data_IF_818433431258
#
_entry.id   IF_818433431258
#
_cell.length_a   1.000
_cell.length_b   1.000
_cell.length_c   1.000
_cell.angle_alpha   90.00
_cell.angle_beta   90.00
_cell.angle_gamma   90.00
#
_symmetry.space_group_name_H-M   'P 1'
#
loop_
_entity.id
_entity.type
_entity.pdbx_description
1 polymer ?
#
# COMPACT_ATOMS: atom_id res chain seq x y z
N UNK A 1 0.50 59.75 -2.47
CA UNK A 1 1.25 58.83 -2.40
C UNK A 1 1.73 58.23 -1.62
N UNK A 2 1.98 56.83 -1.13
CA UNK A 2 2.36 56.49 0.80
C UNK A 2 2.58 55.16 -0.16
N UNK A 3 3.67 54.43 0.46
CA UNK A 3 5.01 53.98 0.26
C UNK A 3 4.43 52.46 -0.30
N UNK A 4 5.22 51.61 -1.03
CA UNK A 4 5.84 50.34 -1.67
C UNK A 4 4.96 48.77 -0.40
N UNK A 5 4.34 48.63 -0.84
CA UNK A 5 3.64 47.33 0.15
C UNK A 5 4.79 46.07 0.48
N UNK A 6 5.88 45.67 1.32
CA UNK A 6 6.48 44.84 2.22
C UNK A 6 5.83 43.93 1.97
N UNK A 7 5.83 42.92 0.86
CA UNK A 7 5.50 41.26 0.88
C UNK A 7 6.62 40.98 1.89
N UNK A 8 6.47 40.73 3.15
CA UNK A 8 7.33 39.49 4.18
C UNK A 8 7.18 38.27 3.13
N UNK A 9 7.97 37.83 2.85
CA UNK A 9 8.46 36.72 2.53
C UNK A 9 8.22 35.76 3.69
N UNK A 10 7.04 34.72 4.27
CA UNK A 10 7.23 33.91 5.08
C UNK A 10 7.80 32.56 4.54
N UNK A 11 8.84 32.12 4.74
CA UNK A 11 9.56 30.78 4.47
C UNK A 11 8.19 29.85 4.57
N UNK A 12 7.52 29.75 3.83
CA UNK A 12 6.88 27.60 4.24
C UNK A 12 7.67 26.88 4.03
N UNK A 13 7.85 26.38 5.58
CA UNK A 13 8.23 25.29 5.86
C UNK A 13 8.00 23.91 5.21
N UNK A 14 8.68 23.27 4.04
CA UNK A 14 7.99 22.27 3.74
C UNK A 14 7.15 21.22 4.58
N UNK A 15 5.93 20.61 4.04
CA UNK A 15 5.84 19.45 5.43
C UNK A 15 6.51 18.05 5.30
N UNK A 16 6.71 18.37 3.96
CA UNK A 16 7.47 16.93 3.38
C UNK A 16 9.38 17.41 3.31
N UNK A 17 10.14 16.63 2.73
CA UNK A 17 11.22 16.29 2.76
C UNK A 17 11.73 14.95 2.26
N UNK A 18 12.71 14.80 1.69
CA UNK A 18 13.86 13.30 1.58
C UNK A 18 15.27 13.45 2.32
N UNK A 19 15.15 12.11 3.02
CA UNK A 19 16.35 11.74 3.44
C UNK A 19 17.61 11.31 3.19
N UNK A 20 17.43 9.85 2.13
CA UNK A 20 18.08 9.25 1.82
C UNK A 20 17.64 9.16 0.23
N UNK A 21 18.18 8.27 -0.54
CA UNK A 21 17.83 8.44 -1.94
C UNK A 21 18.25 6.92 -2.40
N UNK A 22 17.57 6.13 -3.12
CA UNK A 22 18.22 4.82 -4.21
C UNK A 22 17.62 4.56 -4.96
N UNK A 23 18.37 4.16 -5.98
CA UNK A 23 18.27 3.75 -7.36
C UNK A 23 17.91 3.12 -7.60
N UNK A 24 16.67 2.14 -7.82
CA UNK A 24 16.43 0.51 -7.93
C UNK A 24 17.09 -0.11 -9.13
N UNK A 25 17.46 0.55 -9.86
CA UNK A 25 18.05 0.26 -12.03
C UNK A 25 17.12 -0.30 -12.38
N UNK A 26 15.59 -0.39 -11.81
CA UNK A 26 14.29 -1.12 -12.68
C UNK A 26 13.28 -0.49 -11.85
N UNK A 27 12.60 -0.39 -12.78
CA UNK A 27 10.76 0.46 -12.33
C UNK A 27 10.24 -0.34 -10.95
N UNK A 28 10.25 0.75 -9.77
CA UNK A 28 10.03 0.38 -8.57
C UNK A 28 8.42 0.32 -8.52
N UNK A 29 8.23 -0.94 -8.00
CA UNK A 29 6.67 -0.89 -8.20
C UNK A 29 5.99 -0.97 -6.49
N UNK A 30 6.52 -1.89 -5.69
CA UNK A 30 5.96 -2.15 -4.81
C UNK A 30 6.74 -1.58 -3.80
N UNK A 31 6.29 -1.17 -2.28
CA UNK A 31 7.14 -1.07 -0.78
C UNK A 31 6.31 -1.42 0.18
N UNK A 32 6.84 -2.03 1.07
CA UNK A 32 6.31 -2.74 2.48
C UNK A 32 7.43 -2.62 3.14
N UNK A 33 6.91 -2.14 4.81
CA UNK A 33 7.32 -2.19 5.88
C UNK A 33 6.96 -2.92 6.72
N UNK A 34 7.87 -3.61 7.42
CA UNK A 34 7.82 -4.95 8.38
C UNK A 34 7.15 -4.55 9.51
N UNK A 35 6.00 -4.73 9.82
CA UNK A 35 4.70 -4.64 10.87
C UNK A 35 5.74 -4.85 11.93
N UNK A 36 6.48 -6.31 11.82
CA UNK A 36 7.15 -7.10 13.40
C UNK A 36 7.90 -6.29 14.30
N UNK A 37 7.69 -6.51 15.52
CA UNK A 37 8.39 -5.59 16.72
C UNK A 37 10.27 -6.01 16.87
N UNK A 38 11.04 -5.58 16.94
CA UNK A 38 12.46 -4.93 16.75
C UNK A 38 12.64 -5.59 15.84
N UNK A 39 11.68 -5.61 14.11
CA UNK A 39 12.31 -5.37 12.68
C UNK A 39 11.55 -4.42 12.26
N UNK A 40 11.06 -3.23 13.36
CA UNK A 40 10.02 -2.37 12.56
C UNK A 40 10.88 -1.51 11.76
N UNK A 41 12.17 -1.20 11.25
CA UNK A 41 13.33 -0.99 10.81
C UNK A 41 13.33 -1.29 9.78
N UNK A 42 13.11 -2.49 9.51
CA UNK A 42 12.94 -3.20 7.91
C UNK A 42 11.88 -3.02 6.60
N UNK A 43 12.36 -2.93 5.69
CA UNK A 43 11.10 -2.77 4.66
C UNK A 43 11.85 -3.10 3.32
N UNK A 44 10.96 -3.66 2.42
CA UNK A 44 11.31 -4.49 1.35
C UNK A 44 10.84 -3.38 0.31
N UNK A 45 11.88 -3.35 -1.19
CA UNK A 45 11.35 -2.59 -2.40
C UNK A 45 11.04 -3.63 -4.02
N UNK A 46 9.92 -4.01 -4.04
CA UNK A 46 9.87 -4.91 -5.30
C UNK A 46 10.07 -3.96 -6.42
N UNK A 47 10.65 -4.56 -7.74
CA UNK A 47 10.85 -3.98 -8.43
C UNK A 47 10.28 -4.42 -9.88
N UNK A 48 9.73 -4.33 -11.37
CA UNK A 48 9.18 -4.27 -12.39
C UNK A 48 9.92 -3.69 -13.46
N UNK A 49 10.34 -4.68 -14.03
CA UNK A 49 11.38 -4.68 -15.55
C UNK A 49 10.60 -5.29 -16.90
N UNK A 50 9.88 -4.49 -17.59
CA UNK A 50 9.44 -4.87 -19.26
C UNK A 50 10.64 -4.99 -20.14
N UNK A 51 11.45 -6.25 -20.30
CA UNK A 51 12.29 -6.65 -21.71
C UNK A 51 11.42 -6.36 -22.57
N UNK A 52 11.94 -5.16 -23.45
CA UNK A 52 11.93 -5.42 -25.57
C UNK A 52 12.89 -6.10 -25.70
N UNK A 53 12.61 -6.92 -26.64
CA UNK A 53 13.55 -7.26 -26.75
C UNK A 53 14.04 -7.04 -28.23
N UNK A 54 14.82 -5.91 -29.06
CA UNK A 54 14.94 -5.53 -30.12
C UNK A 54 15.12 -6.32 -31.03
N UNK A 55 15.73 -7.10 -30.78
CA UNK A 55 16.56 -8.21 -32.34
C UNK A 55 15.23 -9.15 -32.26
N UNK A 56 13.95 -9.55 -31.63
CA UNK A 56 13.10 -10.95 -31.77
C UNK A 56 12.02 -10.18 -32.75
N UNK A 57 12.11 -11.27 -33.28
CA UNK A 57 10.95 -11.46 -34.59
C UNK A 57 9.43 -12.32 -33.70
N UNK A 58 9.20 -10.87 -33.61
CA UNK A 58 7.26 -10.77 -32.54
C UNK A 58 6.32 -12.31 -32.00
N UNK A 59 7.56 -13.31 -32.00
CA UNK A 59 6.43 -14.48 -31.23
C UNK A 59 6.98 -14.93 -29.92
N UNK A 60 7.66 -14.07 -29.56
CA UNK A 60 7.70 -14.86 -27.56
C UNK A 60 7.69 -13.85 -26.69
N UNK A 61 6.53 -14.18 -25.77
CA UNK A 61 6.41 -13.40 -24.49
C UNK A 61 7.29 -12.51 -23.81
N UNK A 62 7.10 -10.92 -24.03
CA UNK A 62 7.58 -10.46 -23.75
C UNK A 62 8.24 -10.21 -21.69
N UNK A 63 9.70 -10.84 -21.67
CA UNK A 63 10.16 -11.42 -20.18
C UNK A 63 9.85 -10.16 -19.76
N UNK A 64 9.26 -10.46 -17.94
CA UNK A 64 9.24 -9.63 -17.12
C UNK A 64 9.87 -9.82 -15.65
N UNK A 65 11.32 -9.10 -15.71
CA UNK A 65 12.15 -9.17 -14.52
C UNK A 65 12.28 -8.04 -13.41
N UNK A 66 12.62 -8.65 -12.46
CA UNK A 66 12.28 -7.74 -11.11
C UNK A 66 13.14 -8.31 -10.24
N UNK A 67 13.21 -7.14 -9.02
CA UNK A 67 14.22 -7.50 -7.60
C UNK A 67 13.35 -7.61 -6.26
N UNK A 68 13.92 -7.96 -6.09
CA UNK A 68 13.46 -7.67 -3.97
C UNK A 68 14.40 -7.70 -3.45
N UNK A 69 14.44 -5.92 -3.13
CA UNK A 69 15.49 -5.25 -2.48
C UNK A 69 15.10 -5.12 -0.84
N UNK A 70 15.97 -5.80 0.06
CA UNK A 70 15.88 -5.78 1.62
C UNK A 70 16.78 -4.53 2.00
N UNK A 71 15.95 -3.77 2.47
CA UNK A 71 16.60 -2.36 3.41
C UNK A 71 16.60 -2.49 5.04
N UNK A 72 17.34 -1.31 5.46
CA UNK A 72 17.54 -1.34 6.63
C UNK A 72 17.70 0.04 7.27
N UNK A 73 16.33 1.01 7.57
CA UNK A 73 16.91 2.48 8.39
C UNK A 73 17.92 2.14 9.13
N UNK A 74 18.52 2.99 9.47
CA UNK A 74 20.16 3.44 10.95
C UNK A 74 20.22 4.75 11.34
N UNK A 75 20.70 5.12 11.93
CA UNK A 75 20.87 6.49 12.60
C UNK A 75 21.13 7.49 11.58
N UNK A 76 20.40 8.50 11.74
CA UNK A 76 20.44 9.74 10.67
C UNK A 76 19.64 9.42 9.46
N UNK A 77 18.71 8.71 9.79
CA UNK A 77 18.11 8.10 8.64
C UNK A 77 18.52 7.64 7.29
N UNK A 78 19.69 7.68 7.40
CA UNK A 78 20.03 6.93 6.12
C UNK A 78 19.63 5.55 5.51
N UNK A 79 19.43 4.59 4.17
CA UNK A 79 18.73 3.42 3.90
C UNK A 79 20.46 2.49 3.97
N UNK A 80 20.17 1.56 4.33
CA UNK A 80 21.06 0.14 4.43
C UNK A 80 20.57 -1.02 3.41
N UNK A 81 21.20 -1.39 2.60
CA UNK A 81 21.08 -2.59 1.57
C UNK A 81 21.52 -3.54 2.01
N UNK A 82 20.51 -4.48 2.39
CA UNK A 82 21.01 -5.72 3.24
C UNK A 82 20.89 -6.83 2.21
N UNK A 83 20.33 -6.96 0.89
CA UNK A 83 20.20 -8.23 0.26
C UNK A 83 19.43 -7.49 -0.81
N UNK A 84 19.96 -8.00 -2.40
CA UNK A 84 19.33 -8.16 -3.67
C UNK A 84 18.49 -9.38 -4.29
N UNK A 85 17.52 -9.81 -4.75
CA UNK A 85 16.79 -10.84 -4.79
C UNK A 85 17.05 -10.18 -6.54
N UNK A 86 16.79 -11.07 -7.43
CA UNK A 86 17.17 -11.00 -8.42
C UNK A 86 15.62 -11.88 -8.89
N UNK A 87 14.85 -12.20 -9.52
CA UNK A 87 13.02 -12.48 -9.53
C UNK A 87 12.00 -12.38 -10.75
N UNK A 88 11.25 -12.87 -11.03
CA UNK A 88 10.47 -12.43 -12.14
C UNK A 88 9.89 -11.33 -11.23
N UNK A 89 9.16 -10.32 -12.40
CA UNK A 89 8.82 -8.74 -11.79
C UNK A 89 7.86 -8.70 -11.21
N UNK A 90 7.84 -8.14 -9.65
CA UNK A 90 6.93 -8.03 -8.31
C UNK A 90 5.66 -7.27 -9.23
N UNK A 91 4.42 -8.15 -8.91
CA UNK A 91 3.15 -7.45 -8.70
C UNK A 91 2.34 -6.28 -7.77
N UNK A 92 2.69 -7.63 -6.91
CA UNK A 92 2.38 -6.88 -5.36
C UNK A 92 3.17 -7.53 -4.11
N UNK A 93 3.42 -6.94 -3.10
CA UNK A 93 4.18 -7.88 -1.91
C UNK A 93 3.53 -7.42 -0.77
N UNK A 94 3.23 -8.25 0.19
CA UNK A 94 2.93 -7.42 1.84
C UNK A 94 3.53 -8.53 3.14
N UNK A 95 3.76 -7.75 3.70
CA UNK A 95 4.21 -8.78 4.95
C UNK A 95 2.88 -9.07 5.75
N UNK A 96 3.26 -10.27 6.07
CA UNK A 96 2.37 -10.91 7.63
C UNK A 96 2.15 -10.19 8.71
N UNK A 97 1.22 -9.38 9.45
CA UNK A 97 1.18 -8.55 10.02
C UNK A 97 0.98 -9.33 11.40
N UNK A 98 1.83 -10.50 11.65
CA UNK A 98 1.84 -11.55 12.76
C UNK A 98 2.82 -12.55 12.45
N UNK A 99 3.43 -13.13 13.31
CA UNK A 99 4.72 -14.07 13.25
C UNK A 99 3.63 -15.32 13.01
N UNK A 100 4.15 -16.15 11.93
CA UNK A 100 3.49 -18.03 11.95
C UNK A 100 5.03 -18.94 12.32
N UNK A 101 4.71 -19.16 13.79
CA UNK A 101 5.44 -20.33 14.02
C UNK A 101 6.72 -19.94 14.17
N UNK A 102 7.13 -18.56 15.15
CA UNK A 102 8.22 -17.71 14.81
C UNK A 102 8.64 -17.15 13.49
N UNK A 103 8.13 -17.44 12.32
CA UNK A 103 8.81 -17.20 11.34
C UNK A 103 8.06 -16.07 10.81
N UNK A 104 8.60 -14.81 10.30
CA UNK A 104 8.61 -13.52 9.93
C UNK A 104 8.19 -13.77 8.49
N UNK A 105 7.10 -13.36 7.72
CA UNK A 105 6.85 -13.68 6.74
C UNK A 105 6.81 -12.69 5.28
N UNK A 106 7.14 -12.65 4.48
CA UNK A 106 6.37 -11.99 3.18
C UNK A 106 5.97 -12.61 2.29
N UNK A 107 5.32 -11.75 1.93
CA UNK A 107 4.02 -12.63 0.58
C UNK A 107 4.34 -11.79 -0.24
N UNK A 108 4.49 -12.39 -2.04
CA UNK A 108 5.05 -11.78 -3.22
C UNK A 108 3.91 -12.11 -4.13
N UNK A 109 3.42 -11.67 -4.95
CA UNK A 109 2.84 -11.77 -5.98
C UNK A 109 3.75 -11.53 -7.68
N UNK A 110 4.03 -12.42 -8.09
CA UNK A 110 5.07 -11.85 -9.42
C UNK A 110 4.62 -12.66 -11.08
N UNK A 111 5.05 -11.88 -11.58
CA UNK A 111 4.42 -12.23 -13.46
C UNK A 111 4.53 -13.26 -13.88
N UNK A 112 5.08 -14.67 -13.38
CA UNK A 112 4.87 -15.97 -13.56
C UNK A 112 3.63 -17.02 -13.08
N UNK A 113 3.01 -16.04 -12.38
CA UNK A 113 1.48 -16.55 -11.99
C UNK A 113 2.21 -17.48 -10.60
N UNK A 114 3.02 -16.97 -9.51
CA UNK A 114 3.35 -17.91 -8.39
C UNK A 114 3.02 -16.68 -7.56
N UNK A 115 2.51 -17.39 -6.19
CA UNK A 115 2.13 -16.53 -5.13
C UNK A 115 3.33 -17.51 -3.98
N UNK A 116 4.54 -16.97 -4.05
CA UNK A 116 5.88 -16.80 -3.12
C UNK A 116 5.54 -16.18 -1.98
N UNK A 117 5.81 -17.22 -1.05
CA UNK A 117 6.38 -17.07 0.49
C UNK A 117 7.65 -17.04 1.06
N UNK A 118 8.08 -15.86 1.37
CA UNK A 118 9.66 -15.57 1.97
C UNK A 118 9.97 -15.12 3.68
N UNK A 119 10.90 -15.79 4.24
CA UNK A 119 10.88 -15.86 5.37
C UNK A 119 12.33 -14.86 5.52
N UNK A 120 11.93 -13.90 6.49
CA UNK A 120 12.89 -12.91 7.09
C UNK A 120 13.22 -14.12 8.36
N UNK A 121 14.70 -14.30 7.97
CA UNK A 121 15.88 -14.40 9.09
C UNK A 121 16.53 -13.44 9.83
N UNK A 122 17.16 -13.72 10.76
CA UNK A 122 18.14 -12.48 11.30
C UNK A 122 19.49 -13.42 12.31
N UNK A 123 20.35 -13.71 11.51
CA UNK A 123 21.81 -14.75 12.02
C UNK A 123 22.73 -13.79 12.65
N UNK A 124 22.87 -13.67 13.66
CA UNK A 124 24.16 -12.87 14.06
C UNK A 124 24.02 -11.52 13.64
N UNK A 125 23.21 -10.63 13.77
CA UNK A 125 23.18 -9.56 13.43
C UNK A 125 22.44 -9.54 11.84
N UNK A 126 23.41 -10.56 10.80
CA UNK A 126 22.63 -10.49 9.69
C UNK A 126 21.78 -10.47 9.58
N UNK A 127 20.95 -10.04 8.60
CA UNK A 127 19.16 -9.80 8.00
C UNK A 127 19.12 -10.71 6.75
N UNK A 128 18.24 -12.03 5.94
CA UNK A 128 18.09 -11.56 4.70
C UNK A 128 16.45 -12.45 4.43
N UNK A 129 16.13 -12.17 3.46
CA UNK A 129 14.85 -13.12 2.85
C UNK A 129 15.74 -14.71 2.07
N UNK A 130 14.93 -15.04 2.79
CA UNK A 130 14.88 -16.88 2.28
C UNK A 130 13.58 -17.29 1.45
N UNK A 131 13.56 -17.98 0.44
CA UNK A 131 12.39 -18.39 -0.33
C UNK A 131 12.21 -19.88 1.00
N UNK A 132 10.63 -19.61 0.99
CA UNK A 132 10.38 -20.70 2.05
C UNK A 132 9.80 -21.70 1.00
N UNK A 133 8.76 -21.19 0.39
CA UNK A 133 7.79 -21.93 0.07
C UNK A 133 7.06 -21.30 -1.45
N UNK A 134 6.33 -21.62 -2.59
CA UNK A 134 6.20 -21.17 -3.39
C UNK A 134 4.64 -21.88 -4.43
N UNK A 135 3.67 -21.26 -4.77
CA UNK A 135 2.28 -22.16 -5.63
C UNK A 135 2.58 -21.32 -6.62
N UNK A 136 1.92 -21.93 -7.69
CA UNK A 136 1.41 -21.42 -9.06
C UNK A 136 -0.37 -21.41 -8.61
N UNK A 137 -0.65 -20.06 -9.24
CA UNK A 137 -1.67 -19.66 -8.79
C UNK A 137 -3.16 -20.13 -9.62
N UNK A 138 -2.59 -20.43 -11.05
CA UNK A 138 -3.19 -20.76 -12.12
C UNK A 138 -2.33 -22.24 -12.86
N UNK A 139 -3.29 -23.26 -12.93
CA UNK A 139 -2.03 -24.44 -13.91
C UNK A 139 -2.27 -23.78 -15.16
N UNK A 140 -2.85 -22.88 -15.99
CA UNK A 140 -2.74 -22.63 -17.11
C UNK A 140 -0.72 -21.37 -17.54
N UNK A 141 -0.26 -21.34 -18.64
CA UNK A 141 0.60 -20.26 -18.30
C UNK A 141 0.29 -19.15 -19.14
N UNK A 142 0.96 -17.70 -18.90
CA UNK A 142 0.38 -16.94 -18.81
C UNK A 142 -0.66 -15.59 -17.95
N UNK A 143 -0.56 -16.67 -16.68
CA UNK A 143 -1.59 -16.19 -15.57
C UNK A 143 -0.85 -15.27 -14.94
N UNK A 144 -1.10 -13.53 -14.59
CA UNK A 144 0.09 -13.35 -13.42
C UNK A 144 -0.98 -13.29 -12.29
N UNK A 145 0.33 -13.40 -11.13
CA UNK A 145 -0.37 -12.72 -9.91
C UNK A 145 -0.29 -11.19 -9.68
N UNK A 146 -1.25 -10.78 -9.89
CA UNK A 146 -1.02 -9.21 -9.73
C UNK A 146 -1.48 -8.41 -8.43
N UNK A 147 -2.23 -9.42 -7.15
CA UNK A 147 -1.95 -8.39 -5.75
C UNK A 147 -2.53 -9.66 -4.60
N UNK A 148 -2.05 -9.62 -3.50
CA UNK A 148 -2.66 -10.62 -2.63
C UNK A 148 -2.52 -9.61 -1.08
N UNK A 149 -3.29 -10.27 -0.29
CA UNK A 149 -3.62 -9.63 1.11
C UNK A 149 -3.33 -10.98 2.08
N UNK A 150 -3.24 -10.71 3.60
CA UNK A 150 -3.40 -11.66 4.42
C UNK A 150 -4.52 -11.93 5.37
N UNK A 151 -4.82 -12.65 5.68
CA UNK A 151 -6.33 -12.30 6.84
C UNK A 151 -5.84 -12.05 8.58
N UNK A 152 -4.78 -11.41 8.34
CA UNK A 152 -3.95 -10.85 9.47
C UNK A 152 -3.56 -9.41 10.04
N UNK A 153 -4.69 -8.52 9.44
CA UNK A 153 -4.52 -7.39 9.45
C UNK A 153 -5.25 -6.58 10.88
N UNK A 154 -5.75 -7.96 11.77
CA UNK A 154 -6.07 -7.26 12.76
C UNK A 154 -5.48 -7.87 14.18
N UNK A 155 -3.93 -8.03 13.51
CA UNK A 155 -2.85 -8.55 15.12
C UNK A 155 -3.71 -10.01 15.32
N UNK A 156 -4.35 -10.62 14.95
CA UNK A 156 -4.80 -12.19 15.06
C UNK A 156 -3.81 -13.38 14.74
N UNK A 157 -3.53 -13.97 16.01
CA UNK A 157 -2.67 -15.57 15.39
C UNK A 157 -4.03 -16.78 15.21
N UNK A 158 -3.90 -16.81 14.12
CA UNK A 158 -4.80 -17.92 13.70
C UNK A 158 -3.88 -19.33 13.49
N UNK A 159 -4.54 -20.62 13.63
CA UNK A 159 -3.60 -21.54 13.62
C UNK A 159 -2.58 -22.23 11.74
N UNK A 160 -3.76 -21.35 11.32
CA UNK A 160 -3.28 -21.48 9.78
C UNK A 160 -3.35 -20.31 9.52
N UNK A 161 -2.56 -19.52 8.55
CA UNK A 161 -2.37 -18.13 7.87
C UNK A 161 -3.05 -18.17 6.38
N UNK A 162 -4.33 -17.61 6.06
CA UNK A 162 -4.95 -17.34 4.81
C UNK A 162 -4.56 -16.19 3.97
N UNK A 163 -3.98 -16.43 2.61
CA UNK A 163 -3.85 -15.20 1.61
C UNK A 163 -4.89 -15.19 0.97
N UNK A 164 -4.93 -14.23 -0.03
CA UNK A 164 -5.96 -13.91 -1.16
C UNK A 164 -5.59 -13.71 -2.05
N UNK A 165 -5.00 -14.19 -2.97
CA UNK A 165 -4.63 -13.73 -4.26
C UNK A 165 -5.60 -13.46 -5.32
N UNK A 166 -4.74 -11.97 -6.16
CA UNK A 166 -6.05 -11.40 -7.70
C UNK A 166 -4.95 -12.07 -9.03
N UNK A 167 -6.19 -12.24 -9.92
CA UNK A 167 -5.02 -12.53 -11.04
C UNK A 167 -5.54 -11.84 -12.48
N UNK A 168 -4.70 -12.01 -13.75
CA UNK A 168 -4.82 -11.73 -14.88
C UNK A 168 -5.92 -12.19 -15.58
N UNK A 169 -6.61 -12.94 -15.18
CA UNK A 169 -7.83 -13.44 -15.91
C UNK A 169 -8.85 -13.43 -15.26
N UNK A 170 -8.95 -12.46 -14.28
CA UNK A 170 -9.96 -11.82 -13.54
C UNK A 170 -10.40 -13.19 -12.20
N UNK A 171 -9.70 -14.07 -11.91
CA UNK A 171 -10.04 -14.68 -10.47
C UNK A 171 -9.82 -14.00 -9.16
N UNK A 172 -10.03 -14.71 -8.35
CA UNK A 172 -9.58 -14.12 -7.22
C UNK A 172 -9.51 -15.60 -6.32
N UNK A 173 -8.39 -15.93 -5.53
CA UNK A 173 -7.94 -17.30 -4.93
C UNK A 173 -7.45 -17.07 -3.72
N UNK A 174 -8.11 -18.22 -2.78
CA UNK A 174 -7.73 -18.37 -1.60
C UNK A 174 -6.82 -19.45 -1.09
N UNK A 175 -5.91 -19.12 -0.68
CA UNK A 175 -4.63 -20.08 0.26
C UNK A 175 -4.67 -20.00 1.47
N UNK A 176 -4.47 -21.41 1.60
CA UNK A 176 -4.06 -21.44 3.33
C UNK A 176 -2.72 -21.88 3.37
N UNK A 177 -1.73 -21.32 4.21
CA UNK A 177 -0.22 -21.59 4.32
C UNK A 177 -0.35 -22.42 5.60
N UNK A 178 -0.22 -23.14 5.79
CA UNK A 178 0.25 -24.74 6.69
C UNK A 178 1.38 -24.60 7.41
N UNK A 179 2.18 -25.44 8.46
CA UNK A 179 3.50 -25.41 8.56
C UNK A 179 4.61 -26.04 7.40
N UNK A 180 4.39 -26.83 6.75
CA UNK A 180 5.39 -26.53 4.87
C UNK A 180 4.55 -26.65 3.74
N UNK A 181 2.82 -25.92 3.70
CA UNK A 181 2.57 -26.48 2.46
C UNK A 181 1.44 -25.06 2.55
N UNK A 182 1.16 -25.18 0.86
CA UNK A 182 0.59 -23.65 0.38
C UNK A 182 -0.22 -24.11 -0.26
N UNK A 183 -1.92 -24.67 0.20
CA UNK A 183 -2.78 -25.23 -0.52
C UNK A 183 -3.98 -23.55 -0.86
N UNK A 184 -4.40 -24.05 -2.17
CA UNK A 184 -5.79 -23.31 -2.51
C UNK A 184 -6.67 -24.05 -1.81
N UNK A 185 -7.42 -23.19 -1.57
CA UNK A 185 -8.99 -23.79 -0.80
C UNK A 185 -9.66 -23.69 -1.64
N UNK A 186 -10.10 -22.56 -2.16
CA UNK A 186 -11.05 -22.10 -3.21
C UNK A 186 -10.62 -21.06 -4.80
N UNK A 187 -11.17 -20.76 -5.25
CA UNK A 187 -11.23 -19.62 -6.49
C UNK A 187 -12.41 -19.60 -7.10
N UNK A 188 -12.99 -17.76 -7.32
CA UNK A 188 -13.80 -16.93 -7.86
C UNK A 188 -13.88 -16.52 -8.93
N UNK A 189 -14.60 -17.02 -10.12
CA UNK A 189 -14.46 -15.97 -11.10
C UNK A 189 -14.76 -15.37 -11.13
N UNK A 190 -14.40 -14.00 -9.80
CA UNK A 190 -15.36 -12.68 -9.84
C UNK A 190 -15.07 -11.66 -10.99
N UNK A 191 -14.13 -11.76 -11.95
CA UNK A 191 -14.22 -10.08 -12.95
C UNK A 191 -14.07 -11.02 -14.41
N UNK A 192 -14.44 -10.38 -15.38
CA UNK A 192 -14.12 -10.61 -16.83
C UNK A 192 -13.58 -10.32 -17.24
N UNK A 193 -12.57 -9.40 -16.57
CA UNK A 193 -10.80 -8.81 -17.47
C UNK A 193 -10.15 -9.00 -15.97
N UNK A 194 -8.54 -8.85 -15.86
CA UNK A 194 -7.70 -8.46 -14.78
C UNK A 194 -8.50 -8.20 -13.38
N UNK A 195 -8.04 -9.00 -12.27
CA UNK A 195 -8.31 -8.62 -10.66
C UNK A 195 -7.48 -7.64 -10.40
N UNK A 196 -7.50 -6.74 -10.51
CA UNK A 196 -5.97 -5.56 -9.94
C UNK A 196 -5.95 -5.76 -8.66
N UNK A 197 -7.10 -5.70 -7.61
CA UNK A 197 -6.88 -5.71 -6.23
C UNK A 197 -7.53 -7.14 -6.33
N UNK A 198 -7.00 -7.88 -4.36
CA UNK A 198 -7.85 -8.05 -3.68
C UNK A 198 -7.39 -7.96 -2.11
N UNK A 199 -8.19 -7.66 -1.39
CA UNK A 199 -7.95 -7.28 0.29
C UNK A 199 -9.13 -8.32 1.02
N UNK A 200 -8.56 -8.24 2.43
CA UNK A 200 -9.61 -9.13 3.28
C UNK A 200 -10.35 -8.05 4.00
N UNK A 201 -11.30 -8.22 4.20
CA UNK A 201 -11.99 -7.73 5.55
C UNK A 201 -11.55 -7.94 6.75
N UNK A 202 -10.64 -7.15 7.58
CA UNK A 202 -9.61 -7.55 8.96
C UNK A 202 -11.02 -7.95 10.17
N UNK A 203 -12.06 -7.44 9.99
CA UNK A 203 -12.94 -7.77 11.19
C UNK A 203 -14.21 -9.28 10.70
N UNK A 204 -14.39 -9.45 9.61
CA UNK A 204 -14.99 -10.89 8.97
C UNK A 204 -13.83 -11.39 8.39
N UNK A 205 -13.10 -12.21 8.38
CA UNK A 205 -12.38 -12.80 7.73
C UNK A 205 -12.74 -14.18 6.99
N UNK A 206 -13.62 -14.22 6.55
CA UNK A 206 -14.64 -14.84 5.51
C UNK A 206 -15.11 -13.90 4.57
N UNK A 207 -14.70 -12.55 4.82
CA UNK A 207 -14.95 -11.77 3.61
C UNK A 207 -13.82 -10.96 3.19
N UNK A 208 -14.09 -11.25 1.19
CA UNK A 208 -12.53 -10.48 0.60
C UNK A 208 -13.43 -9.48 -0.62
N UNK A 209 -12.77 -8.48 -0.58
CA UNK A 209 -13.35 -7.37 -1.33
C UNK A 209 -12.18 -7.64 -2.64
N UNK A 210 -12.70 -7.48 -3.60
CA UNK A 210 -11.81 -7.48 -5.01
C UNK A 210 -12.64 -6.19 -6.32
N UNK A 211 -11.53 -6.02 -6.92
CA UNK A 211 -11.52 -4.81 -8.17
C UNK A 211 -10.82 -4.90 -9.70
N UNK A 212 -11.83 -4.85 -10.75
CA UNK A 212 -11.60 -4.90 -11.80
C UNK A 212 -10.79 -3.85 -12.15
N UNK A 213 -9.93 -3.91 -13.75
CA UNK A 213 -9.28 -2.98 -13.79
C UNK A 213 -10.09 -2.76 -15.53
N UNK A 214 -11.43 -2.52 -15.59
CA UNK A 214 -12.21 -2.47 -16.30
C UNK A 214 -12.21 -0.13 -16.54
N UNK A 215 -12.35 0.20 -17.53
CA UNK A 215 -13.06 1.97 -17.14
C UNK A 215 -14.29 1.79 -18.14
N UNK A 216 -15.57 2.43 -17.51
CA UNK A 216 -16.79 2.92 -18.15
C UNK A 216 -17.83 1.44 -17.16
N UNK A 217 -18.73 1.73 -17.79
CA UNK A 217 -20.01 1.33 -16.87
C UNK A 217 -19.50 -0.34 -16.68
N UNK A 218 -18.83 -0.98 -16.67
CA UNK A 218 -18.97 -2.37 -16.58
C UNK A 218 -17.54 -2.68 -15.47
N UNK A 219 -17.46 -1.70 -15.07
CA UNK A 219 -16.26 -1.48 -13.86
C UNK A 219 -16.83 -2.43 -12.93
N UNK A 220 -16.43 -3.18 -11.77
CA UNK A 220 -16.93 -3.65 -10.71
C UNK A 220 -15.51 -4.02 -9.33
N UNK A 221 -16.41 -3.11 -8.26
CA UNK A 221 -16.39 -3.50 -6.97
C UNK A 221 -17.15 -4.86 -6.53
N UNK A 222 -16.59 -5.63 -5.92
CA UNK A 222 -17.17 -6.82 -5.07
C UNK A 222 -16.65 -7.05 -4.18
N UNK A 223 -17.86 -7.80 -3.32
CA UNK A 223 -17.59 -8.76 -1.93
C UNK A 223 -18.02 -9.75 -2.23
N UNK A 224 -16.85 -10.50 -1.71
CA UNK A 224 -16.67 -12.36 -2.41
C UNK A 224 -16.95 -12.76 -0.75
N UNK A 225 -17.75 -13.52 0.04
CA UNK A 225 -17.81 -14.67 0.91
C UNK A 225 -17.24 -15.69 0.83
N UNK A 226 -16.31 -16.15 1.45
CA UNK A 226 -16.22 -17.46 1.32
C UNK A 226 -16.37 -18.86 1.36
N UNK A 227 -17.42 -18.33 1.63
CA UNK A 227 -18.54 -19.23 2.45
C UNK A 227 -19.29 -19.82 1.12
N UNK A 228 -20.02 -19.07 0.47
CA UNK A 228 -20.46 -18.52 -0.49
C UNK A 228 -20.95 -18.10 -1.95
N UNK A 229 -19.53 -17.58 -2.03
CA UNK A 229 -19.23 -16.81 -3.14
C UNK A 229 -19.22 -15.46 -2.98
N UNK A 230 -19.37 -14.91 -4.26
CA UNK A 230 -19.97 -12.96 -4.73
C UNK A 230 -21.09 -13.07 -4.07
N UNK A 231 -21.61 -12.09 -3.23
CA UNK A 231 -22.27 -11.78 -2.55
C UNK A 231 -22.57 -10.10 -2.39
N UNK A 232 -22.31 -9.52 -3.27
CA UNK A 232 -22.54 -8.06 -3.74
C UNK A 232 -21.42 -7.59 -4.34
N UNK A 233 -22.13 -6.86 -5.46
CA UNK A 233 -21.08 -6.17 -6.75
C UNK A 233 -21.80 -4.65 -6.57
N UNK A 234 -21.17 -3.69 -6.72
CA UNK A 234 -20.79 -1.85 -6.85
C UNK A 234 -20.04 -1.37 -8.31
N UNK A 235 -20.72 -0.47 -9.21
CA UNK A 235 -20.28 0.20 -10.07
C UNK A 235 -20.01 1.64 -10.18
N UNK A 236 -19.80 2.33 -8.99
CA UNK A 236 -19.56 3.50 -8.67
C UNK A 236 -18.14 4.11 -8.92
N UNK A 237 -17.48 3.31 -8.88
CA UNK A 237 -15.95 3.53 -10.01
C UNK A 237 -15.97 3.69 -11.34
N UNK A 238 -15.68 4.65 -11.77
CA UNK A 238 -15.77 4.98 -13.33
C UNK A 238 -14.26 4.22 -13.97
N UNK A 239 -13.16 4.14 -13.36
CA UNK A 239 -12.15 3.02 -13.91
C UNK A 239 -11.74 2.43 -13.00
N UNK A 240 -10.94 1.74 -13.69
CA UNK A 240 -10.72 0.24 -12.59
C UNK A 240 -9.87 0.62 -11.38
N UNK A 241 -10.62 -0.64 -10.40
CA UNK A 241 -10.17 -0.25 -9.00
C UNK A 241 -8.53 -0.53 -8.84
N UNK A 242 -7.77 -0.02 -7.64
CA UNK A 242 -6.40 -0.59 -7.91
C UNK A 242 -5.65 -0.52 -6.43
N UNK A 243 -6.74 -0.32 -5.38
CA UNK A 243 -6.06 0.02 -4.21
C UNK A 243 -7.81 -0.43 -3.18
N UNK A 244 -7.40 -1.20 -2.45
CA UNK A 244 -8.57 -1.71 -1.34
C UNK A 244 -8.16 -2.18 0.20
N UNK A 245 -8.23 -1.10 0.96
CA UNK A 245 -7.80 -1.40 2.11
C UNK A 245 -8.44 -1.42 3.67
N UNK A 246 -8.38 -2.27 4.39
CA UNK A 246 -9.29 -2.51 5.39
C UNK A 246 -8.91 -1.82 6.62
N UNK A 247 -10.27 -0.95 7.24
CA UNK A 247 -9.72 -0.35 8.84
C UNK A 247 -9.19 -1.32 9.61
N UNK A 248 -7.85 -1.65 10.55
CA UNK A 248 -7.35 -2.53 11.63
C UNK A 248 -8.20 -1.54 13.30
N UNK A 249 -8.75 -0.60 13.35
CA UNK A 249 -8.84 -0.17 14.20
C UNK A 249 -10.69 0.77 14.05
N UNK A 250 -11.16 0.77 13.45
CA UNK A 250 -12.75 1.19 13.09
C UNK A 250 -13.35 0.02 12.29
N UNK A 251 -14.51 -0.83 12.82
CA UNK A 251 -15.49 -1.85 12.10
C UNK A 251 -16.00 -1.20 11.35
N UNK A 252 -16.44 -1.88 10.18
CA UNK A 252 -16.94 -1.51 8.78
C UNK A 252 -16.35 -0.53 8.38
N UNK A 253 -15.01 -0.18 8.50
CA UNK A 253 -14.85 0.86 7.53
C UNK A 253 -13.75 0.65 6.60
N UNK A 254 -13.65 0.33 5.43
CA UNK A 254 -12.63 0.00 4.18
C UNK A 254 -12.54 1.29 3.21
N UNK A 255 -11.30 1.44 3.05
CA UNK A 255 -10.88 2.59 1.55
C UNK A 255 -10.84 1.72 0.37
N UNK A 256 -11.56 2.40 -0.98
CA UNK A 256 -11.08 2.25 -1.94
C UNK A 256 -10.15 3.38 -2.91
N UNK A 257 -9.35 2.90 -3.68
CA UNK A 257 -8.66 3.91 -4.43
C UNK A 257 -9.26 3.80 -6.27
N UNK A 258 -9.20 4.21 -6.84
CA UNK A 258 -8.98 3.88 -8.49
C UNK A 258 -8.97 4.85 -9.36
N UNK A 259 -7.61 4.48 -10.75
CA UNK A 259 -7.66 4.96 -11.76
C UNK A 259 -8.76 6.03 -12.30
N UNK A 260 -9.72 6.58 -11.44
CA UNK A 260 -10.73 7.47 -11.55
C UNK A 260 -10.30 8.85 -10.89
N UNK A 261 -9.04 8.47 -10.10
CA UNK A 261 -8.81 9.78 -9.31
C UNK A 261 -9.45 9.76 -7.92
N UNK A 262 -10.36 9.19 -7.63
CA UNK A 262 -11.17 9.36 -6.11
C UNK A 262 -10.94 8.15 -5.68
N UNK A 263 -10.60 8.79 -4.59
CA UNK A 263 -10.67 7.99 -2.93
C UNK A 263 -11.81 7.95 -2.74
N UNK A 264 -12.56 6.77 -2.38
CA UNK A 264 -13.51 6.12 -1.43
C UNK A 264 -13.64 5.65 -0.26
N UNK A 265 -14.53 6.54 0.64
CA UNK A 265 -14.57 5.64 2.11
C UNK A 265 -15.97 4.59 2.08
N UNK A 266 -16.00 4.01 2.78
CA UNK A 266 -17.02 3.00 2.64
C UNK A 266 -17.80 1.90 4.28
N UNK A 267 -18.98 2.02 3.98
CA UNK A 267 -19.40 0.85 5.73
C UNK A 267 -19.68 -0.28 4.89
N UNK A 268 -18.88 -0.99 5.09
CA UNK A 268 -19.12 -2.86 4.75
C UNK A 268 -20.70 -3.03 4.66
N UNK A 269 -21.11 -2.29 5.71
CA UNK A 269 -22.59 -2.94 5.69
C UNK A 269 -23.14 -2.41 5.12
N UNK A 270 -23.32 -1.33 4.07
CA UNK A 270 -24.12 -0.83 3.05
C UNK A 270 -23.23 -0.23 1.94
N UNK A 271 -22.16 -1.65 1.04
CA UNK A 271 -21.66 -1.60 0.19
C UNK A 271 -22.82 -0.87 -1.18
N UNK A 272 -23.84 0.04 -1.53
CA UNK A 272 -24.59 0.12 -2.36
C UNK A 272 -23.70 1.69 -2.94
N UNK A 273 -23.57 2.31 -1.36
CA UNK A 273 -22.46 3.71 -2.23
C UNK A 273 -21.40 3.84 -0.97
N UNK A 274 -20.73 4.86 -1.55
CA UNK A 274 -19.60 4.96 -0.20
C UNK A 274 -19.91 6.36 0.36
N UNK A 275 -19.42 6.49 1.51
CA UNK A 275 -19.90 7.11 3.13
C UNK A 275 -19.36 8.47 2.38
N UNK A 276 -18.20 8.33 1.72
CA UNK A 276 -17.70 9.90 1.47
C UNK A 276 -17.27 9.82 0.26
N UNK A 277 -16.27 10.33 -0.81
CA UNK A 277 -15.40 10.46 -1.62
C UNK A 277 -14.25 12.17 -1.86
N UNK A 278 -13.07 11.53 -2.71
CA UNK A 278 -12.36 12.94 -2.81
C UNK A 278 -11.57 12.62 -3.66
N UNK A 279 -11.86 13.61 -4.84
CA UNK A 279 -10.45 13.38 -5.95
C UNK A 279 -9.43 14.00 -5.37
N UNK A 280 -8.51 13.10 -5.69
CA UNK A 280 -6.65 13.60 -4.63
C UNK A 280 -5.46 13.88 -6.33
N UNK A 281 -6.01 14.34 -7.70
CA UNK A 281 -5.46 14.80 -8.44
C UNK A 281 -4.45 13.52 -9.59
N UNK A 282 -4.87 12.28 -8.99
CA UNK A 282 -4.33 10.93 -10.08
C UNK A 282 -4.69 9.85 -9.43
N UNK A 283 -4.53 9.26 -10.63
CA UNK A 283 -5.41 7.65 -10.29
C UNK A 283 -4.75 7.01 -9.30
N UNK A 284 -5.67 6.64 -8.38
CA UNK A 284 -5.63 6.85 -6.81
C UNK A 284 -4.51 4.61 -6.51
N UNK A 285 -3.32 4.52 -7.11
CA UNK A 285 -2.93 3.32 -7.30
C UNK A 285 -2.43 2.68 -5.90
N UNK A 286 -1.78 3.21 -4.93
CA UNK A 286 -2.02 2.61 -3.61
C UNK A 286 -2.42 3.43 -2.32
N UNK A 287 -2.90 2.65 -1.54
CA UNK A 287 -3.77 3.34 -0.19
C UNK A 287 -3.22 2.79 0.99
N UNK A 288 -2.32 3.24 2.17
CA UNK A 288 -2.08 2.30 3.34
C UNK A 288 -2.56 3.03 3.86
N UNK A 289 -3.43 2.66 5.73
CA UNK A 289 -4.20 3.51 6.87
C UNK A 289 -2.57 3.59 7.34
N UNK A 290 -2.35 4.82 8.28
CA UNK A 290 -1.33 4.84 9.25
C UNK A 290 -1.14 3.86 10.03
N UNK A 291 -0.13 3.25 10.52
CA UNK A 291 0.18 1.83 11.43
C UNK A 291 0.11 2.31 12.97
N UNK A 292 -0.49 3.16 13.25
CA UNK A 292 -0.91 3.85 15.05
C UNK A 292 -2.76 3.96 14.95
N UNK A 293 -3.41 5.08 14.72
CA UNK A 293 -4.16 5.55 14.63
C UNK A 293 -5.46 4.85 13.51
N UNK A 294 -4.97 4.67 12.56
CA UNK A 294 -5.81 4.18 11.40
C UNK A 294 -6.79 5.22 10.94
N UNK A 295 -6.16 6.69 10.92
CA UNK A 295 -6.71 7.94 11.05
C UNK A 295 -6.24 8.67 9.73
N UNK A 296 -5.33 8.75 9.51
CA UNK A 296 -4.34 8.74 8.15
C UNK A 296 -4.64 7.90 7.08
N UNK A 297 -4.47 8.35 5.39
CA UNK A 297 -4.32 7.39 4.69
C UNK A 297 -3.59 8.34 3.94
N UNK A 298 -2.52 7.14 3.73
CA UNK A 298 -0.90 7.62 2.55
C UNK A 298 -2.01 7.25 1.27
N UNK A 299 -1.24 7.96 0.24
CA UNK A 299 -2.37 7.65 -1.63
C UNK A 299 -0.85 7.85 -2.51
N UNK A 300 -0.82 6.82 -3.25
CA UNK A 300 0.26 7.18 -4.65
C UNK A 300 -0.56 7.53 -5.18
N UNK A 301 -0.74 8.75 -6.42
CA UNK A 301 -1.53 8.80 -6.89
C UNK A 301 -0.78 8.96 -8.34
N UNK A 302 -1.24 8.21 -9.49
CA UNK A 302 -0.29 8.45 -10.89
C UNK A 302 -0.65 9.48 -11.08
N UNK A 303 0.60 10.40 -11.51
CA UNK A 303 0.72 11.39 -11.87
C UNK A 303 0.60 12.92 -10.61
N UNK A 304 -0.68 12.22 -9.94
CA UNK A 304 -0.85 13.56 -8.91
C UNK A 304 0.00 13.98 -7.35
N UNK A 305 1.24 12.81 -7.82
CA UNK A 305 2.13 12.34 -6.80
C UNK A 305 1.11 11.91 -5.30
N UNK A 306 1.96 11.84 -4.28
CA UNK A 306 1.68 11.33 -3.26
C UNK A 306 0.69 12.14 -1.95
N UNK A 307 -0.37 11.56 -1.74
CA UNK A 307 -1.19 12.65 -0.66
C UNK A 307 -0.89 11.76 0.61
N UNK A 308 -1.13 12.50 1.75
CA UNK A 308 -1.98 12.52 2.88
C UNK A 308 -3.55 12.80 3.47
N UNK A 309 -4.29 11.85 3.32
CA UNK A 309 -5.76 12.22 3.71
C UNK A 309 -5.89 12.16 5.07
N UNK A 310 -6.87 12.92 5.80
CA UNK A 310 -7.57 12.88 7.12
C UNK A 310 -8.79 12.39 6.77
N UNK A 311 -8.91 10.74 7.49
CA UNK A 311 -10.17 10.19 7.47
C UNK A 311 -11.10 9.69 8.48
N UNK A 312 -9.86 11.01 9.73
CA UNK A 312 -10.99 10.54 11.44
C UNK A 312 -12.56 10.70 10.93
N UNK A 313 -12.86 11.84 10.59
CA UNK A 313 -14.71 12.21 10.15
C UNK A 313 -14.77 11.64 8.55
N UNK A 314 -15.13 10.26 8.77
CA UNK A 314 -15.24 9.56 7.44
C UNK A 314 -16.26 10.24 6.63
N UNK A 315 -17.53 11.05 6.67
CA UNK A 315 -18.27 11.84 5.70
C UNK A 315 -17.60 13.05 5.14
N UNK A 316 -16.35 13.31 5.76
CA UNK A 316 -15.77 15.06 5.09
C UNK A 316 -14.29 14.50 4.90
N UNK A 317 -13.17 13.48 4.41
CA UNK A 317 -12.66 13.89 4.22
C UNK A 317 -11.28 14.68 3.64
N UNK A 318 -10.30 15.12 4.00
CA UNK A 318 -9.49 16.31 3.49
C UNK A 318 -8.18 16.02 3.12
N UNK A 319 -7.08 16.28 2.15
CA UNK A 319 -5.92 15.95 2.01
C UNK A 319 -4.89 17.09 3.20
N UNK A 320 -4.34 16.84 3.65
CA UNK A 320 -3.74 17.36 5.00
C UNK A 320 -2.15 17.37 4.42
N UNK A 321 -1.93 17.01 3.58
CA UNK A 321 -0.63 16.99 3.20
C UNK A 321 0.06 16.37 1.76
N UNK A 322 0.97 16.72 1.08
CA UNK A 322 1.23 16.70 -0.15
C UNK A 322 2.73 16.59 -0.41
N UNK A 323 3.17 15.34 -1.14
CA UNK A 323 4.66 14.98 -1.72
C UNK A 323 4.85 14.76 -2.92
N UNK A 324 5.48 15.31 -4.24
CA UNK A 324 5.63 15.75 -5.36
C UNK A 324 7.41 16.02 -5.23
N UNK A 325 7.92 15.44 -4.83
CA UNK A 325 9.38 15.67 -4.92
C UNK A 325 10.15 14.36 -6.36
N UNK A 326 9.41 13.54 -6.63
CA UNK A 326 9.28 12.60 -7.61
C UNK A 326 9.13 12.93 -8.98
N UNK A 327 9.74 13.07 -10.17
CA UNK A 327 9.79 13.16 -11.42
C UNK A 327 8.72 12.43 -12.45
N UNK A 328 8.59 11.13 -12.10
CA UNK A 328 7.81 9.96 -12.54
C UNK A 328 6.39 9.77 -11.50
N UNK A 329 5.93 8.64 -12.02
CA UNK A 329 4.48 8.03 -11.74
C UNK A 329 4.91 7.47 -10.40
N UNK A 330 3.98 8.64 -9.13
CA UNK A 330 3.81 8.01 -8.07
C UNK A 330 3.16 6.24 -7.93
N UNK A 331 3.71 6.03 -7.56
CA UNK A 331 2.90 3.97 -7.41
C UNK A 331 3.24 3.60 -6.38
N UNK A 332 4.43 2.85 -5.73
CA UNK A 332 4.14 2.38 -4.20
C UNK A 332 4.78 3.20 -3.09
N UNK A 333 3.80 3.10 -1.98
CA UNK A 333 4.16 3.92 -0.99
C UNK A 333 3.45 2.98 0.95
N UNK A 334 4.36 3.58 1.69
CA UNK A 334 4.11 2.94 3.05
C UNK A 334 4.68 3.06 3.97
N UNK A 335 3.79 2.92 5.76
CA UNK A 335 4.20 3.90 6.39
C UNK A 335 5.51 2.98 7.30
N UNK A 336 6.20 3.27 8.15
CA UNK A 336 7.17 2.46 8.77
C UNK A 336 6.70 2.73 10.57
N UNK A 337 6.60 1.30 10.37
CA UNK A 337 5.89 1.32 12.05
C UNK A 337 6.94 1.56 13.45
N UNK A 338 8.17 1.76 13.31
CA UNK A 338 8.43 2.75 14.73
C UNK A 338 7.85 3.89 14.98
N UNK A 339 7.59 4.04 15.93
CA UNK A 339 6.29 5.04 16.66
C UNK A 339 7.16 6.57 17.11
N UNK A 340 6.56 7.42 16.88
CA UNK A 340 7.41 9.01 17.08
C UNK A 340 8.56 8.73 18.43
N UNK A 341 8.56 8.03 19.23
CA UNK A 341 9.67 7.94 20.20
C UNK A 341 10.87 7.09 19.75
N UNK A 342 10.51 5.73 19.23
CA UNK A 342 11.27 5.11 18.77
C UNK A 342 11.93 6.10 17.59
N UNK A 343 11.03 6.16 16.41
CA UNK A 343 11.73 7.54 15.39
C UNK A 343 13.29 8.54 16.13
N UNK A 344 12.26 9.39 17.19
CA UNK A 344 13.15 9.84 17.55
C UNK A 344 14.39 10.07 18.06
N UNK A 345 14.85 8.65 19.30
CA UNK A 345 15.90 8.26 19.34
C UNK A 345 16.78 7.15 18.48
N UNK A 346 16.02 6.92 17.73
CA UNK A 346 17.25 5.66 16.56
C UNK A 346 17.29 6.65 15.40
N UNK A 347 16.73 7.10 14.76
CA UNK A 347 16.77 7.88 13.64
C UNK A 347 16.96 9.43 13.22
N UNK A 348 17.12 10.28 14.24
CA UNK A 348 17.17 11.12 13.87
C UNK A 348 18.50 11.91 15.57
N UNK A 349 18.08 11.57 16.45
CA UNK A 349 19.13 11.73 17.45
C UNK A 349 18.92 13.21 18.17
N UNK A 350 17.43 13.61 18.11
CA UNK A 350 16.73 14.66 18.31
C UNK A 350 15.00 14.34 18.67
N UNK A 351 14.75 15.21 19.91
CA UNK A 351 13.61 14.66 20.37
C UNK A 351 12.62 15.32 19.10
N UNK A 352 11.83 14.51 18.91
CA UNK A 352 10.35 14.82 18.03
C UNK A 352 9.38 14.29 18.21
N UNK A 353 7.65 14.90 18.57
CA UNK A 353 6.47 14.83 18.78
C UNK A 353 5.62 14.48 17.52
N UNK A 354 4.60 13.83 17.44
CA UNK A 354 3.99 13.37 15.86
C UNK A 354 4.79 13.35 14.61
N UNK A 355 6.03 12.31 14.88
CA UNK A 355 6.63 11.94 13.60
C UNK A 355 6.53 10.87 13.29
N UNK A 356 6.30 10.42 11.68
CA UNK A 356 6.09 9.87 10.96
C UNK A 356 7.49 9.00 10.49
N UNK A 357 7.19 8.19 9.73
CA UNK A 357 8.40 7.95 8.92
C UNK A 357 6.92 7.31 7.68
N UNK A 358 7.57 7.90 5.98
CA UNK A 358 6.82 7.12 5.24
C UNK A 358 8.11 6.71 4.01
N UNK A 359 8.16 5.53 3.19
CA UNK A 359 8.62 5.45 2.42
C UNK A 359 7.30 5.84 0.47
N UNK A 360 8.13 5.89 -0.27
CA UNK A 360 7.68 5.86 -1.51
C UNK A 360 8.37 5.82 -2.41
N UNK A 361 7.79 5.17 -3.57
CA UNK A 361 8.47 4.69 -5.50
C UNK A 361 7.83 4.89 -5.95
N UNK A 362 8.87 5.32 -7.34
CA UNK A 362 8.19 6.13 -8.30
C UNK A 362 8.78 4.65 -9.27
N UNK A 363 7.92 5.13 -10.98
CA UNK A 363 7.96 4.18 -11.93
C UNK A 363 9.40 4.21 -12.65
N UNK A 364 9.21 5.58 -13.66
CA UNK A 364 10.28 5.24 -14.63
C UNK A 364 11.29 6.09 -14.49
N UNK A 365 11.46 6.93 -12.83
CA UNK A 365 13.03 7.04 -12.07
C UNK A 365 13.69 6.44 -11.71
N UNK A 366 13.18 5.66 -11.34
CA UNK A 366 13.51 4.15 -10.48
C UNK A 366 14.03 4.74 -8.91
N UNK A 367 13.31 5.80 -8.61
CA UNK A 367 13.95 6.88 -7.03
C UNK A 367 12.83 6.00 -5.92
N UNK A 368 13.67 5.77 -5.22
CA UNK A 368 12.84 5.03 -4.01
C UNK A 368 13.20 6.45 -2.71
N UNK A 369 12.57 6.71 -2.14
CA UNK A 369 12.38 8.28 -1.27
C UNK A 369 11.17 7.97 -0.01
N UNK A 370 11.94 8.89 1.18
CA UNK A 370 11.65 8.98 2.27
C UNK A 370 12.43 10.00 3.36
N UNK A 371 11.69 10.88 4.24
CA UNK A 371 12.48 11.69 5.28
C UNK A 371 11.48 11.44 6.70
N UNK A 372 12.19 12.89 7.34
CA UNK A 372 11.52 13.11 9.17
C UNK A 372 12.79 14.65 9.25
N UNK A 373 12.33 15.05 9.83
CA UNK A 373 10.82 15.82 10.68
C UNK A 373 10.76 17.17 10.30
N UNK A 374 10.06 18.40 11.02
CA UNK A 374 9.36 18.19 12.17
C UNK A 374 8.70 19.29 12.11
N UNK A 375 7.13 18.91 12.59
CA UNK A 375 5.78 19.46 13.10
C UNK A 375 5.21 20.58 11.77
N UNK A 376 4.04 21.06 11.68
CA UNK A 376 2.86 20.59 12.44
C UNK A 376 2.32 19.00 11.42
N UNK A 377 0.72 18.59 11.94
CA UNK A 377 -0.19 18.69 12.84
C UNK A 377 0.25 18.14 14.27
N UNK A 378 0.00 18.91 14.93
CA UNK A 378 -1.29 19.32 15.93
C UNK A 378 -2.31 19.63 15.36
N UNK A 379 -2.89 18.59 15.31
CA UNK A 379 -4.66 18.75 14.51
C UNK A 379 -5.28 19.48 15.54
N UNK A 380 -4.67 20.85 15.78
CA UNK A 380 -6.05 21.95 16.57
C UNK A 380 -6.93 22.39 16.38
N UNK A 381 -7.98 21.32 16.60
CA UNK A 381 -9.69 21.34 16.51
C UNK A 381 -10.29 23.22 16.80
N UNK A 382 -9.36 24.45 17.41
CA UNK A 382 -9.78 25.13 17.86
C UNK A 382 -9.84 26.38 16.65
N UNK A 383 -9.40 25.80 15.03
CA UNK A 383 -9.77 27.04 14.38
C UNK A 383 -11.10 26.80 13.64
N UNK A 384 -12.48 26.32 14.28
CA UNK A 384 -13.37 26.03 14.14
C UNK A 384 -14.74 26.61 15.19
N UNK A 385 -14.41 26.64 16.27
CA UNK A 385 -14.91 27.25 17.43
C UNK A 385 -15.17 29.35 17.18
N UNK A 386 -14.04 29.24 16.84
CA UNK A 386 -13.28 31.35 16.96
C UNK A 386 -14.57 31.80 15.23
N UNK A 387 -15.31 30.74 14.48
CA UNK A 387 -16.16 31.41 13.62
C UNK A 387 -17.89 31.15 14.14
N UNK A 388 -18.11 30.57 15.23
CA UNK A 388 -19.39 30.21 16.15
C UNK A 388 -20.15 32.02 16.52
N UNK A 389 -19.21 32.26 17.49
CA UNK A 389 -19.16 33.63 18.44
C UNK A 389 -19.20 34.89 17.43
N UNK A 390 -19.17 35.26 16.29
CA UNK A 390 -19.27 36.10 15.60
C UNK A 390 -20.54 36.19 14.95
N UNK A 391 -21.35 35.63 15.11
CA UNK A 391 -22.90 35.94 14.28
C UNK A 391 -24.46 36.18 15.19
N UNK A 392 -23.66 36.25 16.66
CA UNK A 392 -24.42 37.12 17.62
C UNK A 392 -23.83 37.87 18.43
N UNK A 393 -23.64 38.74 17.37
CA UNK A 393 -22.59 40.54 17.70
C UNK A 393 -22.82 41.24 17.01
N UNK A 394 -24.06 41.93 15.75
CA UNK A 394 -24.30 43.00 15.56
C UNK A 394 -25.42 43.60 15.42
#
# INVERSE_FOLDING_TARGET
>A
MLPSNLKTHYATSSMFRTLDIFDTEFCADSVEWCPIDFFRDIFVCGTYQLMKDENLTSNVSPKRFGRIYLFQIVQNGRLVLLQVLEVPAVLDMKWAHVTFQNKILLGVANSLGYLQIYQLKSDNENKSLDLLIQKRIADKDEVLALSLDWCTGRLANEINLKIVVSDSKGFVSLFELSENELNKINSWSAHGFEAWIAAFDYWDTNIIYSGMKISGDDCKFQCIDTRIGICASNKVHSAGVTSIHSNATREFLISSGSYDEILRLWDTRNLKQPISDINLDGGVWRLKWDPFERKHLLAACMYGGFRIVDCDKTEIPSVVGEYNEHESIAYGCDWCFLNSKEISEQILEKETRNAFLITTCSFYDHILAKKKNINFTQLNFKKYEACAEKVEGS
#
